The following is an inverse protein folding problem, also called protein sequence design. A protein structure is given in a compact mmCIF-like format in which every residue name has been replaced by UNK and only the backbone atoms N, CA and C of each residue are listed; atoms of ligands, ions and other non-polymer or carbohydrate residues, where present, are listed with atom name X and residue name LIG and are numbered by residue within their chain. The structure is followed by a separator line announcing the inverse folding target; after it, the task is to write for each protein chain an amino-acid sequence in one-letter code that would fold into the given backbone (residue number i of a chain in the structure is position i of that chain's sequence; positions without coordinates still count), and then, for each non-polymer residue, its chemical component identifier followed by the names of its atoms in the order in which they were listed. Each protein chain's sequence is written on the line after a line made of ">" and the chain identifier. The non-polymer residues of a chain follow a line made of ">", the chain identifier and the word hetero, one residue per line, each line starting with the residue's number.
data_IF_366686773066
#
_entry.id   IF_366686773066
#
_cell.length_a   1.000
_cell.length_b   1.000
_cell.length_c   1.000
_cell.angle_alpha   90.00
_cell.angle_beta   90.00
_cell.angle_gamma   90.00
#
_symmetry.space_group_name_H-M   'P 1'
#
loop_
_entity.id
_entity.type
_entity.pdbx_description
1 polymer ?
#
# COMPACT_ATOMS: atom_id res chain seq x y z
N UNK A 1 22.74 14.56 -14.59
CA UNK A 1 23.14 12.96 -15.09
C UNK A 1 23.09 13.29 -16.74
N UNK A 2 21.78 13.34 -17.02
CA UNK A 2 21.01 13.43 -18.37
C UNK A 2 21.77 14.12 -19.29
N UNK A 3 22.40 16.07 -18.73
CA UNK A 3 23.39 16.48 -19.66
C UNK A 3 24.80 15.77 -19.74
N UNK A 4 25.22 15.28 -19.23
CA UNK A 4 26.28 14.49 -19.50
C UNK A 4 26.36 13.44 -20.33
N UNK A 5 25.24 12.82 -20.15
CA UNK A 5 24.83 11.72 -21.49
C UNK A 5 24.42 11.94 -22.43
N UNK A 6 24.05 13.45 -23.42
CA UNK A 6 23.77 14.03 -23.85
C UNK A 6 25.07 14.78 -24.63
N UNK A 7 25.83 15.02 -23.79
CA UNK A 7 27.21 15.51 -23.95
C UNK A 7 27.89 14.07 -24.81
N UNK A 8 27.65 13.00 -23.76
CA UNK A 8 28.84 12.05 -24.46
C UNK A 8 28.66 11.65 -26.13
N UNK A 9 26.87 11.38 -26.22
CA UNK A 9 26.39 10.92 -27.33
C UNK A 9 26.45 12.08 -29.01
N UNK A 10 26.48 13.54 -27.98
CA UNK A 10 27.16 14.40 -29.14
C UNK A 10 28.46 13.93 -29.47
N UNK A 11 28.97 13.99 -28.74
CA UNK A 11 30.86 14.22 -28.82
C UNK A 11 31.21 12.54 -29.36
N UNK A 12 30.45 11.44 -28.92
CA UNK A 12 30.59 10.29 -30.02
C UNK A 12 29.96 10.57 -31.46
N UNK A 13 29.15 11.43 -31.54
CA UNK A 13 28.78 11.97 -33.06
C UNK A 13 29.81 12.47 -34.02
N UNK A 14 30.11 13.22 -33.43
CA UNK A 14 31.31 13.87 -34.21
C UNK A 14 32.66 13.60 -34.21
N UNK A 15 33.03 12.83 -33.17
CA UNK A 15 34.14 11.46 -33.28
C UNK A 15 33.78 11.24 -34.77
N UNK A 16 32.70 10.74 -34.98
CA UNK A 16 32.47 9.38 -35.97
C UNK A 16 32.42 10.27 -36.93
N UNK A 17 31.62 11.27 -37.21
CA UNK A 17 31.23 12.37 -38.45
C UNK A 17 32.95 12.80 -38.49
N UNK A 18 33.47 12.97 -37.78
CA UNK A 18 35.16 13.61 -38.24
C UNK A 18 35.90 12.79 -38.29
N UNK A 19 36.15 10.98 -37.71
CA UNK A 19 36.65 10.06 -38.32
C UNK A 19 36.33 9.70 -39.51
N UNK A 20 35.40 10.11 -40.40
CA UNK A 20 35.39 9.66 -42.02
C UNK A 20 36.15 10.64 -42.74
N UNK A 21 37.21 10.29 -42.85
CA UNK A 21 38.16 10.36 -43.90
C UNK A 21 38.16 8.63 -44.08
N UNK A 22 38.51 8.70 -45.53
CA UNK A 22 38.65 7.14 -46.00
C UNK A 22 39.75 6.34 -45.51
N UNK A 23 40.22 5.72 -44.81
CA UNK A 23 41.16 4.64 -44.07
C UNK A 23 40.97 3.62 -45.41
N UNK A 24 41.78 4.01 -46.27
CA UNK A 24 42.37 2.77 -47.10
C UNK A 24 42.30 0.99 -46.72
N UNK A 25 41.53 0.58 -46.81
CA UNK A 25 41.94 -0.91 -46.18
C UNK A 25 41.61 -1.65 -45.46
N UNK A 26 40.05 -2.23 -44.94
CA UNK A 26 40.09 -3.11 -44.68
C UNK A 26 38.69 -3.35 -45.53
N UNK A 27 38.78 -4.68 -46.48
CA UNK A 27 37.18 -5.27 -46.68
C UNK A 27 36.53 -6.01 -45.81
N UNK A 28 35.70 -5.30 -45.74
CA UNK A 28 34.60 -5.82 -45.38
C UNK A 28 33.29 -5.26 -45.98
N UNK A 29 32.34 -6.13 -47.05
CA UNK A 29 31.47 -6.06 -48.04
C UNK A 29 30.41 -5.80 -47.18
N UNK A 30 30.14 -4.56 -46.54
CA UNK A 30 29.09 -4.02 -46.48
C UNK A 30 28.90 -2.40 -46.93
N UNK A 31 28.43 -2.33 -48.00
CA UNK A 31 28.46 -1.20 -48.50
C UNK A 31 28.23 0.11 -47.92
N UNK A 32 29.61 1.24 -47.65
CA UNK A 32 29.83 1.99 -47.03
C UNK A 32 28.82 3.28 -47.06
N UNK A 33 27.80 2.98 -48.02
CA UNK A 33 27.23 3.84 -48.34
C UNK A 33 25.34 3.44 -47.62
N UNK A 34 25.32 2.36 -47.04
CA UNK A 34 24.10 1.91 -46.07
C UNK A 34 24.34 1.86 -44.43
N UNK A 35 25.80 1.89 -44.60
CA UNK A 35 26.37 1.91 -42.92
C UNK A 35 25.56 3.16 -42.31
N UNK A 36 25.97 4.52 -42.97
CA UNK A 36 26.11 5.85 -43.21
C UNK A 36 24.99 6.60 -42.52
N UNK A 37 23.74 6.14 -43.48
CA UNK A 37 22.79 6.31 -42.91
C UNK A 37 21.99 5.36 -42.24
N UNK A 38 21.98 4.46 -41.58
CA UNK A 38 21.65 3.60 -40.16
C UNK A 38 22.38 4.01 -39.10
N UNK A 39 23.05 4.37 -39.51
CA UNK A 39 23.99 4.60 -37.87
C UNK A 39 23.19 6.41 -37.83
N UNK A 40 22.88 7.25 -38.67
CA UNK A 40 22.00 8.39 -38.53
C UNK A 40 21.02 8.30 -38.17
N UNK A 41 19.98 7.19 -38.52
CA UNK A 41 19.08 7.35 -37.93
C UNK A 41 18.83 6.31 -36.74
N UNK A 42 19.55 5.66 -36.08
CA UNK A 42 19.61 5.30 -34.64
C UNK A 42 20.58 6.50 -33.70
N UNK A 43 21.11 7.15 -34.25
CA UNK A 43 21.68 8.38 -33.03
C UNK A 43 20.35 9.35 -33.08
N UNK A 44 19.32 9.38 -34.49
CA UNK A 44 18.05 10.80 -34.47
C UNK A 44 17.75 10.05 -33.09
N UNK A 45 17.07 8.95 -33.65
CA UNK A 45 16.21 7.98 -32.47
C UNK A 45 16.30 7.73 -31.02
N UNK A 46 17.80 7.79 -30.82
CA UNK A 46 18.38 7.54 -29.40
C UNK A 46 18.23 9.18 -29.08
N UNK A 47 18.50 10.12 -29.81
CA UNK A 47 18.72 11.60 -29.59
C UNK A 47 16.63 11.90 -29.49
N UNK A 48 16.00 10.89 -30.05
CA UNK A 48 14.32 11.46 -29.86
C UNK A 48 14.01 10.66 -28.68
N UNK A 49 14.30 9.77 -28.39
CA UNK A 49 13.74 9.18 -27.09
C UNK A 49 14.41 9.29 -25.83
N UNK A 50 15.31 10.28 -26.08
CA UNK A 50 15.86 11.17 -24.84
C UNK A 50 15.41 12.53 -24.66
N UNK A 51 14.45 13.09 -25.38
CA UNK A 51 13.60 13.90 -25.96
C UNK A 51 12.36 13.50 -25.10
N UNK A 52 11.53 12.46 -25.78
CA UNK A 52 10.30 11.91 -25.15
C UNK A 52 10.29 11.73 -23.89
N UNK A 53 11.31 11.33 -23.13
CA UNK A 53 12.02 10.80 -21.77
C UNK A 53 11.52 11.73 -21.08
N UNK A 54 12.23 13.20 -21.56
CA UNK A 54 12.43 14.86 -20.92
C UNK A 54 11.52 15.22 -20.58
N UNK A 55 10.32 14.92 -21.73
CA UNK A 55 9.00 15.47 -21.83
C UNK A 55 7.44 14.33 -21.19
N UNK A 56 8.22 13.63 -20.95
CA UNK A 56 7.25 12.75 -20.09
C UNK A 56 7.08 13.60 -18.81
N UNK A 57 5.46 13.82 -18.44
CA UNK A 57 5.53 14.56 -17.52
C UNK A 57 5.68 13.33 -16.29
N UNK A 58 6.39 13.28 -15.83
CA UNK A 58 6.42 12.49 -14.20
C UNK A 58 5.42 13.28 -13.44
N UNK A 59 4.53 12.84 -13.56
CA UNK A 59 3.33 12.76 -12.46
C UNK A 59 3.59 11.89 -11.23
N UNK A 60 4.28 13.14 -10.39
CA UNK A 60 4.79 12.75 -9.26
C UNK A 60 3.70 12.70 -8.28
N UNK A 61 2.62 11.74 -8.20
CA UNK A 61 2.38 11.56 -6.74
C UNK A 61 3.26 10.73 -5.86
N UNK A 62 4.19 11.25 -5.17
CA UNK A 62 5.46 10.61 -4.07
C UNK A 62 4.33 10.24 -2.95
N UNK A 63 3.92 8.55 -3.34
CA UNK A 63 3.76 8.13 -2.10
C UNK A 63 5.46 8.11 -1.59
N UNK A 64 5.37 8.19 -0.16
CA UNK A 64 6.41 8.15 0.62
C UNK A 64 6.82 6.47 0.67
N UNK A 65 7.59 5.97 0.35
CA UNK A 65 8.09 4.14 0.14
C UNK A 65 8.50 4.05 1.14
N UNK A 66 7.99 3.71 2.11
CA UNK A 66 8.31 2.89 3.67
C UNK A 66 9.38 1.89 3.13
N UNK A 67 10.79 2.15 3.46
CA UNK A 67 12.37 1.67 3.40
C UNK A 67 12.23 0.45 4.18
N UNK A 68 11.61 0.32 5.04
CA UNK A 68 11.55 -0.99 5.35
C UNK A 68 10.22 -1.61 5.45
N UNK A 69 10.12 -3.07 5.64
CA UNK A 69 9.41 -3.85 6.04
C UNK A 69 8.95 -3.83 7.30
N UNK A 70 7.67 -3.97 7.70
CA UNK A 70 7.12 -3.31 9.16
C UNK A 70 8.08 -4.65 10.05
N UNK A 71 9.27 -4.33 10.41
CA UNK A 71 10.29 -5.68 11.25
C UNK A 71 9.34 -6.07 12.51
N UNK A 72 8.13 -5.14 12.73
CA UNK A 72 7.44 -5.20 14.27
C UNK A 72 6.12 -4.95 14.24
N UNK A 73 5.33 -5.94 13.76
CA UNK A 73 4.25 -5.81 13.66
C UNK A 73 3.79 -5.44 15.20
N UNK A 74 3.32 -4.40 15.08
CA UNK A 74 1.95 -4.35 16.77
C UNK A 74 1.08 -4.95 16.62
N UNK A 75 1.28 -6.44 17.31
CA UNK A 75 0.13 -7.11 17.32
C UNK A 75 -1.48 -6.38 18.36
N UNK A 76 -1.79 -5.91 17.77
CA UNK A 76 -3.34 -5.15 18.35
C UNK A 76 -4.28 -5.68 19.59
N UNK A 77 -3.93 -7.30 19.10
CA UNK A 77 -4.35 -8.26 19.79
C UNK A 77 -4.20 -8.51 20.90
N UNK A 78 -2.69 -8.73 21.04
CA UNK A 78 -1.66 -8.44 22.50
C UNK A 78 -1.75 -7.31 23.47
N UNK A 79 -2.24 -6.33 22.60
CA UNK A 79 -1.91 -4.69 23.52
C UNK A 79 -2.97 -5.05 24.40
N UNK A 80 -4.07 -4.99 23.14
CA UNK A 80 -5.56 -5.33 23.88
C UNK A 80 -6.04 -6.29 25.43
N UNK A 81 -5.52 -7.36 25.34
CA UNK A 81 -5.45 -8.19 26.18
C UNK A 81 -4.54 -7.83 27.45
N UNK A 82 -3.29 -7.48 27.20
CA UNK A 82 -2.12 -6.50 28.62
C UNK A 82 -2.84 -5.52 28.55
N UNK A 83 -3.78 -5.51 28.34
CA UNK A 83 -4.62 -3.76 29.22
C UNK A 83 -3.23 -2.85 28.67
N UNK A 84 -2.79 -2.57 27.53
CA UNK A 84 -1.95 -1.69 27.73
C UNK A 84 -2.40 -0.74 26.34
N UNK A 85 -3.75 -0.06 26.99
CA UNK A 85 -4.28 1.52 26.32
C UNK A 85 -3.72 2.47 25.69
N UNK A 86 -2.53 2.87 26.34
CA UNK A 86 -2.09 3.80 26.22
C UNK A 86 -0.95 3.66 25.02
N UNK A 87 -0.92 2.70 24.69
CA UNK A 87 0.22 2.27 23.28
C UNK A 87 -1.27 2.12 21.94
N UNK A 88 -1.83 1.96 22.53
CA UNK A 88 -3.30 2.05 21.32
C UNK A 88 -3.78 3.29 20.75
N UNK A 89 -3.71 4.42 21.38
CA UNK A 89 -4.28 5.81 21.23
C UNK A 89 -3.72 6.07 19.64
N UNK A 90 -2.35 5.86 19.76
CA UNK A 90 -1.57 6.08 18.36
C UNK A 90 -2.37 5.39 16.97
N UNK A 91 -3.33 3.75 17.33
CA UNK A 91 -3.84 3.45 16.18
C UNK A 91 -5.52 3.26 15.70
N UNK A 92 -5.62 4.51 17.07
CA UNK A 92 -6.85 5.15 17.37
C UNK A 92 -7.74 5.66 16.08
N UNK A 93 -8.44 4.93 15.21
CA UNK A 93 -9.06 5.73 13.81
C UNK A 93 -10.10 6.49 14.51
N UNK A 94 -11.23 5.71 15.18
CA UNK A 94 -12.55 6.11 15.28
C UNK A 94 -13.10 5.96 16.55
N UNK A 95 -13.92 6.95 17.54
CA UNK A 95 -14.31 6.15 18.71
C UNK A 95 -15.83 6.72 18.53
N UNK A 96 -16.76 5.76 19.36
CA UNK A 96 -18.62 6.01 19.72
C UNK A 96 -18.97 5.54 20.79
N UNK A 97 -19.84 6.70 21.10
CA UNK A 97 -20.59 6.27 22.36
C UNK A 97 -21.82 6.84 22.46
N UNK A 98 -22.33 5.03 22.55
CA UNK A 98 -23.89 4.77 21.95
C UNK A 98 -24.87 4.75 23.27
N UNK A 99 -26.15 5.59 23.28
CA UNK A 99 -26.89 5.15 24.24
C UNK A 99 -27.51 3.67 23.67
N UNK A 100 -27.55 2.39 25.03
CA UNK A 100 -28.24 1.43 24.54
C UNK A 100 -29.06 0.58 25.90
N UNK A 101 -30.26 0.12 25.04
CA UNK A 101 -30.92 -1.01 26.37
C UNK A 101 -30.46 -2.29 26.68
N UNK A 102 -31.41 -3.33 27.13
CA UNK A 102 -30.55 -4.19 27.71
C UNK A 102 -30.32 -5.27 26.60
N UNK A 103 -31.08 -5.07 25.31
CA UNK A 103 -30.37 -5.84 24.47
C UNK A 103 -29.55 -5.36 23.14
N UNK A 104 -28.46 -6.02 22.38
CA UNK A 104 -27.39 -5.90 21.56
C UNK A 104 -27.59 -6.94 20.46
N UNK A 105 -28.25 -6.87 19.38
CA UNK A 105 -27.59 -7.64 18.21
C UNK A 105 -26.80 -7.07 17.07
N UNK A 106 -25.71 -8.26 16.75
CA UNK A 106 -24.95 -7.11 16.27
C UNK A 106 -25.22 -7.98 14.96
N UNK A 107 -25.24 -7.24 13.54
CA UNK A 107 -25.98 -8.10 11.91
C UNK A 107 -24.57 -7.07 11.29
N UNK A 108 -24.45 -8.06 10.52
CA UNK A 108 -22.98 -7.42 8.76
C UNK A 108 -23.91 -7.77 8.19
N UNK A 109 -23.57 -7.20 6.55
CA UNK A 109 -23.91 -7.39 5.78
C UNK A 109 -23.50 -8.95 5.67
N UNK A 110 -24.41 -9.85 4.30
CA UNK A 110 -24.06 -11.17 4.39
C UNK A 110 -22.67 -11.42 3.49
N UNK A 111 -22.13 -10.49 2.76
CA UNK A 111 -21.22 -10.59 1.76
C UNK A 111 -19.34 -10.11 2.81
N UNK A 112 -19.75 -9.37 4.21
CA UNK A 112 -18.93 -8.96 4.66
C UNK A 112 -18.00 -9.71 5.44
N UNK A 113 -16.89 -9.75 5.56
CA UNK A 113 -16.17 -10.43 6.55
C UNK A 113 -15.62 -9.39 7.33
N UNK A 114 -15.92 -9.06 8.67
CA UNK A 114 -15.64 -7.91 9.52
C UNK A 114 -14.08 -8.27 10.07
N UNK A 115 -13.88 -6.95 10.91
CA UNK A 115 -12.78 -6.60 11.83
C UNK A 115 -13.01 -7.71 12.89
N UNK A 116 -11.80 -7.99 13.61
CA UNK A 116 -11.93 -8.89 14.92
C UNK A 116 -12.26 -8.09 16.15
N UNK A 117 -14.05 -8.55 16.52
CA UNK A 117 -14.80 -7.66 17.26
C UNK A 117 -14.07 -8.02 18.73
N UNK A 118 -13.53 -7.49 19.76
CA UNK A 118 -13.58 -7.31 21.36
C UNK A 118 -14.54 -6.97 22.30
N UNK A 119 -15.30 -7.58 23.00
CA UNK A 119 -16.17 -6.91 23.72
C UNK A 119 -15.57 -6.81 25.18
N UNK A 120 -15.88 -6.22 25.64
CA UNK A 120 -15.37 -6.10 27.08
C UNK A 120 -16.43 -5.39 27.75
N UNK A 121 -16.66 -6.32 29.08
CA UNK A 121 -17.91 -6.48 29.77
C UNK A 121 -17.28 -5.03 31.24
N UNK A 122 -18.28 -3.93 31.22
CA UNK A 122 -18.16 -2.68 32.57
C UNK A 122 -19.17 -2.30 33.17
N UNK A 123 -18.88 -2.18 34.45
CA UNK A 123 -19.96 -1.96 35.46
C UNK A 123 -20.66 -0.92 35.42
N UNK A 124 -20.41 -0.05 33.50
CA UNK A 124 -21.19 1.24 33.69
C UNK A 124 -22.42 1.15 32.91
N UNK A 125 -23.58 1.66 33.46
CA UNK A 125 -24.99 1.51 32.88
C UNK A 125 -24.98 2.44 31.74
N UNK A 126 -26.00 1.87 30.69
CA UNK A 126 -26.47 2.89 30.02
C UNK A 126 -26.18 3.50 28.78
N UNK A 127 -24.33 3.01 28.34
CA UNK A 127 -23.85 3.43 27.68
C UNK A 127 -22.71 2.77 26.79
N UNK A 128 -23.16 2.08 25.53
CA UNK A 128 -21.85 1.49 25.11
C UNK A 128 -20.69 2.19 24.56
N UNK A 129 -19.27 1.86 24.24
CA UNK A 129 -18.31 2.90 24.23
C UNK A 129 -17.72 1.70 23.13
N UNK A 130 -17.46 1.98 22.18
CA UNK A 130 -16.71 1.46 21.14
C UNK A 130 -15.34 2.51 20.18
N UNK A 131 -14.18 1.33 20.15
CA UNK A 131 -13.11 2.30 19.06
C UNK A 131 -12.87 1.34 18.55
N UNK A 132 -12.44 1.53 17.63
CA UNK A 132 -11.66 0.97 15.56
C UNK A 132 -10.30 1.54 16.21
N UNK A 133 -9.42 0.47 15.58
CA UNK A 133 -7.74 0.50 16.18
C UNK A 133 -7.53 -0.33 14.32
N UNK A 134 -6.65 0.32 13.75
CA UNK A 134 -6.25 -0.04 12.61
C UNK A 134 -4.49 0.01 12.67
N UNK A 135 -3.49 -0.64 12.49
CA UNK A 135 -2.50 -0.86 11.72
C UNK A 135 -1.71 -0.29 10.77
N UNK A 136 -1.04 -0.35 9.89
CA UNK A 136 -1.01 0.41 8.41
C UNK A 136 -1.28 -0.64 7.82
N UNK A 137 -1.58 -0.48 6.52
CA UNK A 137 -1.86 -0.88 5.33
C UNK A 137 -0.96 -0.38 4.00
N UNK A 138 0.18 -1.77 3.68
CA UNK A 138 0.98 -1.10 2.61
C UNK A 138 0.82 -2.02 1.46
N UNK A 139 1.39 -1.35 0.47
CA UNK A 139 0.96 -1.71 -0.99
C UNK A 139 2.14 -1.74 -1.92
N UNK A 140 2.69 -2.61 -2.16
CA UNK A 140 4.20 -2.36 -3.19
C UNK A 140 5.27 -1.02 -2.58
N UNK A 141 5.18 -1.30 -0.68
CA UNK A 141 5.99 0.10 -0.06
C UNK A 141 5.24 1.00 0.16
N UNK A 142 4.22 1.37 -0.47
CA UNK A 142 3.21 2.55 -0.16
C UNK A 142 2.42 2.38 0.82
N UNK A 143 2.17 2.90 1.69
CA UNK A 143 1.21 3.40 2.97
C UNK A 143 -0.28 3.59 2.13
N UNK A 144 -0.73 2.89 2.09
CA UNK A 144 -2.31 3.28 1.95
C UNK A 144 -3.85 3.49 2.96
N UNK A 145 -2.65 3.60 4.43
CA UNK A 145 -3.97 4.05 5.11
C UNK A 145 -4.89 4.68 5.39
N UNK A 146 -5.11 6.17 5.29
CA UNK A 146 -5.42 7.15 4.83
C UNK A 146 -6.70 6.28 4.26
N UNK A 147 -6.40 6.13 3.28
CA UNK A 147 -7.31 5.21 1.98
C UNK A 147 -8.10 4.75 2.85
N UNK A 148 -7.76 3.86 4.24
CA UNK A 148 -8.98 2.62 4.66
C UNK A 148 -9.55 3.18 5.46
N UNK A 149 -11.04 3.07 5.24
CA UNK A 149 -12.01 3.87 6.24
C UNK A 149 -12.18 2.95 7.70
N UNK A 150 -12.67 3.36 8.51
CA UNK A 150 -13.16 2.24 9.57
C UNK A 150 -14.67 2.39 9.55
N UNK A 151 -15.25 1.18 9.93
CA UNK A 151 -16.33 0.73 9.49
C UNK A 151 -17.33 1.72 10.28
N UNK A 152 -18.82 2.13 10.04
CA UNK A 152 -19.85 2.58 10.48
C UNK A 152 -20.66 2.04 11.73
N UNK A 153 -20.95 2.14 12.82
CA UNK A 153 -22.21 1.37 13.60
C UNK A 153 -23.50 2.38 13.43
N UNK A 154 -23.98 1.50 12.84
CA UNK A 154 -25.43 2.41 12.84
C UNK A 154 -26.22 1.86 13.90
N UNK A 155 -26.99 2.57 14.78
CA UNK A 155 -28.38 1.87 15.55
C UNK A 155 -29.72 2.16 14.94
N UNK A 156 -30.62 1.26 15.02
CA UNK A 156 -32.17 1.04 14.37
C UNK A 156 -32.05 0.07 15.86
N UNK A 157 -33.00 0.99 16.91
CA UNK A 157 -33.65 0.79 17.98
C UNK A 157 -32.48 -0.39 18.81
N UNK A 158 -33.14 -1.82 19.00
CA UNK A 158 -32.06 -2.47 19.83
C UNK A 158 -30.77 -3.08 18.48
N UNK A 159 -31.14 -3.01 17.76
CA UNK A 159 -30.13 -3.44 16.75
C UNK A 159 -28.35 -2.59 16.57
N UNK A 160 -27.34 -2.79 16.03
CA UNK A 160 -26.24 -2.47 16.07
C UNK A 160 -26.26 -3.20 14.82
N UNK A 161 -25.68 -2.49 13.39
CA UNK A 161 -26.12 -2.70 11.90
C UNK A 161 -23.93 -2.05 12.53
N UNK A 162 -23.37 -2.91 12.18
CA UNK A 162 -22.09 -2.82 11.45
C UNK A 162 -21.89 -2.42 9.69
N UNK A 163 -21.80 -1.53 9.40
CA UNK A 163 -21.95 -0.92 8.08
C UNK A 163 -20.49 -0.81 7.91
N UNK A 164 -20.21 -1.80 6.45
CA UNK A 164 -18.72 -2.02 6.15
C UNK A 164 -18.12 -0.64 5.38
N UNK A 165 -16.96 0.31 5.34
CA UNK A 165 -16.69 1.57 4.37
C UNK A 165 -16.99 0.83 3.48
N UNK A 166 -17.26 2.06 2.72
CA UNK A 166 -17.97 1.82 0.94
C UNK A 166 -16.13 1.36 0.10
N UNK A 167 -16.61 0.46 -0.95
CA UNK A 167 -15.20 -0.14 -1.42
C UNK A 167 -14.63 1.15 -2.19
N UNK A 168 -13.38 1.40 -2.29
CA UNK A 168 -12.79 2.28 -3.28
C UNK A 168 -11.59 1.36 -3.79
N UNK A 169 -11.43 1.81 -5.12
CA UNK A 169 -10.76 1.04 -6.17
C UNK A 169 -9.38 2.33 -6.41
N UNK A 170 -8.27 1.77 -6.02
CA UNK A 170 -6.92 2.11 -5.74
C UNK A 170 -6.00 1.84 -7.03
N UNK A 171 -6.14 2.69 -7.76
CA UNK A 171 -5.28 2.25 -9.37
C UNK A 171 -3.99 2.87 -8.91
N UNK A 172 -2.67 1.77 -9.38
CA UNK A 172 -1.47 2.12 -9.20
C UNK A 172 -0.91 2.09 -10.31
N UNK A 173 0.46 2.63 -10.34
CA UNK A 173 1.35 2.77 -12.05
C UNK A 173 2.64 2.49 -11.12
N UNK A 174 3.36 1.39 -11.71
CA UNK A 174 4.91 1.25 -11.24
C UNK A 174 5.75 1.29 -12.46
N UNK A 175 6.58 1.66 -12.40
CA UNK A 175 7.98 1.72 -13.46
C UNK A 175 8.48 1.02 -13.12
N UNK A 176 9.13 -0.56 -13.78
CA UNK A 176 10.24 -0.98 -13.28
C UNK A 176 10.92 -0.70 -14.34
N UNK A 177 13.04 -0.57 -13.65
CA UNK A 177 13.83 -0.50 -14.55
C UNK A 177 14.12 -1.74 -16.05
N UNK A 178 14.31 -1.40 -17.01
CA UNK A 178 14.71 -2.16 -17.81
C UNK A 178 15.94 -3.34 -17.39
N UNK A 179 15.79 -5.09 -17.66
CA UNK A 179 15.89 -5.62 -17.69
C UNK A 179 17.78 -5.65 -17.22
N UNK A 180 18.04 -5.22 -18.43
CA UNK A 180 19.30 -4.42 -19.10
C UNK A 180 19.98 -3.72 -17.86
N UNK A 181 19.41 -2.45 -17.47
CA UNK A 181 19.83 -1.49 -16.05
C UNK A 181 20.22 -1.94 -14.92
N UNK A 182 19.37 -3.25 -14.35
CA UNK A 182 18.39 -3.71 -12.87
C UNK A 182 19.81 -4.86 -13.12
N UNK A 183 20.45 -5.47 -14.43
CA UNK A 183 21.86 -6.44 -13.66
C UNK A 183 22.93 -5.84 -13.54
N UNK A 184 23.49 -4.69 -14.02
CA UNK A 184 24.90 -3.60 -13.53
C UNK A 184 23.99 -3.07 -12.06
N UNK A 185 23.08 -1.92 -11.79
CA UNK A 185 22.60 -1.59 -11.07
C UNK A 185 22.38 -1.87 -9.61
N UNK A 186 21.95 -2.81 -9.32
CA UNK A 186 21.55 -3.95 -8.10
C UNK A 186 21.64 -5.07 -7.70
N UNK A 187 21.75 -4.75 -6.31
CA UNK A 187 21.82 -6.36 -5.54
C UNK A 187 20.18 -6.79 -6.07
N UNK A 188 21.31 -8.39 -6.47
CA UNK A 188 19.74 -9.79 -6.76
C UNK A 188 19.03 -9.03 -6.56
N UNK A 189 17.42 -8.39 -7.11
CA UNK A 189 16.35 -8.53 -6.74
C UNK A 189 16.08 -9.54 -6.95
N UNK A 190 15.46 -9.78 -5.75
CA UNK A 190 14.90 -11.30 -5.54
C UNK A 190 14.10 -11.97 -6.53
N UNK A 191 14.04 -12.97 -7.37
CA UNK A 191 12.98 -12.40 -8.27
C UNK A 191 11.45 -13.31 -7.67
N UNK A 192 11.69 -13.42 -6.44
CA UNK A 192 10.02 -13.62 -5.24
C UNK A 192 9.34 -12.40 -5.58
N UNK A 193 10.20 -11.56 -5.63
CA UNK A 193 9.15 -10.28 -5.40
C UNK A 193 8.68 -9.91 -6.41
N UNK A 194 8.14 -10.39 -7.28
CA UNK A 194 7.90 -10.57 -8.98
C UNK A 194 5.72 -10.23 -8.76
N UNK A 195 5.87 -10.21 -7.78
CA UNK A 195 4.52 -10.54 -7.12
C UNK A 195 4.31 -9.17 -6.39
N UNK A 196 2.97 -8.23 -6.14
CA UNK A 196 2.54 -7.06 -5.67
C UNK A 196 2.74 -7.63 -4.23
N UNK A 197 3.26 -7.25 -2.88
CA UNK A 197 3.43 -7.20 -1.99
C UNK A 197 2.41 -6.40 -1.33
N UNK A 198 1.50 -7.27 -0.90
CA UNK A 198 0.45 -6.19 -0.13
C UNK A 198 0.49 -6.72 1.40
N UNK A 199 0.55 -6.30 2.02
CA UNK A 199 0.38 -6.03 3.50
C UNK A 199 -1.11 -5.60 4.22
N UNK A 200 -2.00 -6.58 4.86
CA UNK A 200 -3.43 -6.09 5.38
C UNK A 200 -2.32 -6.04 6.99
N UNK A 201 -2.60 -4.54 7.26
CA UNK A 201 -2.17 -4.29 8.54
C UNK A 201 -3.93 -4.83 9.45
N UNK A 202 -3.62 -5.27 10.74
CA UNK A 202 -4.41 -5.70 11.57
C UNK A 202 -5.71 -4.43 11.75
N UNK A 203 -6.86 -5.30 12.01
CA UNK A 203 -7.92 -4.42 12.31
C UNK A 203 -8.72 -5.18 13.56
N UNK A 204 -9.42 -4.07 14.37
CA UNK A 204 -9.91 -4.59 15.59
C UNK A 204 -11.49 -3.66 16.25
N UNK A 205 -12.09 -4.39 16.44
CA UNK A 205 -13.11 -2.99 16.88
C UNK A 205 -13.47 -3.76 18.86
N UNK A 206 -13.35 -2.59 19.16
CA UNK A 206 -13.39 -2.83 20.95
C UNK A 206 -14.23 -2.45 21.46
N UNK A 207 -15.17 -3.02 21.64
CA UNK A 207 -16.13 -2.83 22.41
C UNK A 207 -17.01 -2.77 23.56
N UNK A 208 -16.66 -1.67 24.75
CA UNK A 208 -16.90 -1.61 26.61
C UNK A 208 -18.83 -1.81 26.38
N UNK A 209 -19.51 -2.77 26.73
CA UNK A 209 -20.59 -3.00 26.58
C UNK A 209 -21.15 -3.29 28.29
N UNK A 210 -22.15 -2.38 28.84
CA UNK A 210 -22.81 -2.80 30.65
C UNK A 210 -22.78 -3.99 30.86
N UNK A 211 -22.34 -4.80 31.89
CA UNK A 211 -23.04 -5.47 32.37
C UNK A 211 -24.85 -6.25 32.69
N UNK A 212 -24.88 -7.41 32.14
CA UNK A 212 -26.00 -7.56 31.95
C UNK A 212 -26.99 -7.42 30.86
N UNK A 213 -26.03 -6.77 29.60
CA UNK A 213 -26.53 -6.91 28.56
C UNK A 213 -26.46 -8.20 28.00
N UNK A 214 -27.34 -8.72 27.20
CA UNK A 214 -27.67 -9.53 26.09
C UNK A 214 -27.16 -9.49 24.76
N UNK A 215 -26.32 -10.00 24.37
CA UNK A 215 -25.00 -9.94 23.37
C UNK A 215 -25.63 -11.33 22.25
N UNK A 216 -26.14 -10.50 21.02
CA UNK A 216 -26.18 -11.66 19.83
C UNK A 216 -25.58 -11.57 19.13
N UNK A 217 -25.30 -11.87 18.19
CA UNK A 217 -24.05 -11.82 16.88
C UNK A 217 -24.64 -12.70 15.71
N UNK A 218 -24.89 -12.47 14.27
CA UNK A 218 -25.02 -13.20 13.10
C UNK A 218 -24.03 -13.93 12.57
N UNK A 219 -24.23 -15.48 12.46
CA UNK A 219 -23.48 -16.31 12.35
C UNK A 219 -21.91 -15.90 11.59
N UNK A 220 -21.83 -14.87 10.86
CA UNK A 220 -20.74 -14.17 10.05
C UNK A 220 -19.82 -13.29 10.75
N UNK A 221 -20.14 -13.15 12.17
CA UNK A 221 -19.70 -12.21 13.17
C UNK A 221 -19.15 -12.80 14.16
N UNK A 222 -17.64 -13.09 13.90
CA UNK A 222 -16.68 -13.54 15.51
C UNK A 222 -17.14 -12.78 16.52
N UNK A 223 -17.14 -13.12 17.46
CA UNK A 223 -16.91 -12.64 18.74
C UNK A 223 -16.13 -13.08 20.13
N UNK A 224 -15.09 -12.00 20.31
CA UNK A 224 -14.30 -12.52 21.29
C UNK A 224 -14.63 -11.77 23.07
N UNK A 225 -15.01 -12.65 23.81
CA UNK A 225 -16.03 -12.01 25.31
C UNK A 225 -14.71 -12.24 26.33
N UNK A 226 -14.27 -10.66 26.80
CA UNK A 226 -12.88 -10.99 27.59
C UNK A 226 -13.95 -10.72 28.94
N UNK A 227 -14.34 -11.68 29.48
CA UNK A 227 -14.97 -12.38 30.76
C UNK A 227 -13.60 -11.66 31.62
N UNK A 228 -13.60 -10.16 32.27
CA UNK A 228 -12.64 -10.83 34.00
C UNK A 228 -13.17 -12.26 34.77
N UNK A 229 -12.05 -12.98 34.42
CA UNK A 229 -12.03 -14.15 35.69
C UNK A 229 -11.61 -13.30 36.91
N UNK A 230 -12.40 -13.20 37.78
CA UNK A 230 -12.01 -12.21 39.31
C UNK A 230 -10.93 -13.68 39.74
N UNK A 231 -9.94 -13.47 39.84
CA UNK A 231 -8.67 -13.44 40.94
C UNK A 231 -8.90 -13.04 42.21
#
# INVERSE_FOLDING_TARGET
>A
MFLLLIVLLITMLVIFLSVSKPFGGIGIFFGQNMLRPLVFIYVVLLLVSVAIYAYTPTSEVRFEMVEEEPEQQIDLYNLLEESRFDELEDYKLKEWSIPIGDRIHFTVDDDYYGPSIIVKRIQKPGQLRGAFYATDHIINGIDVSEHIKPIEIQQTGNELLLVPPKEYELTFAEEQKEFTITQFTEKQIDHDRMGSSVWYGETILYLEIPEGVEVSSHPNVYIDIEDEEEF
#
